data_IF_221247142349
#
_entry.id   IF_221247142349
#
_cell.length_a   1.000
_cell.length_b   1.000
_cell.length_c   1.000
_cell.angle_alpha   90.00
_cell.angle_beta   90.00
_cell.angle_gamma   90.00
#
_symmetry.space_group_name_H-M   'P 1'
#
loop_
_entity.id
_entity.type
_entity.pdbx_description
1 polymer ?
#
# COMPACT_ATOMS: atom_id res chain seq x y z
N UNK A 1 -17.59 1.66 4.72
CA UNK A 1 -17.43 3.10 5.35
C UNK A 1 -16.02 3.45 5.45
N UNK A 2 -15.73 4.48 4.42
CA UNK A 2 -14.29 5.02 4.76
C UNK A 2 -14.16 6.20 5.85
N UNK A 3 -12.87 6.03 6.52
CA UNK A 3 -12.92 6.80 7.73
C UNK A 3 -11.36 7.81 7.39
N UNK A 4 -11.91 9.18 7.52
CA UNK A 4 -11.27 10.08 7.57
C UNK A 4 -10.30 10.96 8.73
N UNK A 5 -9.18 11.10 9.26
CA UNK A 5 -8.62 11.92 9.73
C UNK A 5 -7.10 12.77 9.44
N UNK A 6 -7.10 13.71 10.01
CA UNK A 6 -5.93 14.89 10.11
C UNK A 6 -5.09 14.70 11.28
N UNK A 7 -3.64 14.84 10.70
CA UNK A 7 -2.44 15.24 11.46
C UNK A 7 -2.09 16.07 12.34
N UNK A 8 -1.25 16.16 13.77
CA UNK A 8 -0.91 17.34 13.73
C UNK A 8 -0.26 18.29 12.88
N UNK A 9 0.58 17.45 11.97
CA UNK A 9 1.61 17.80 11.42
C UNK A 9 0.84 18.81 9.88
N UNK A 10 -0.50 18.72 10.31
CA UNK A 10 -1.66 19.23 9.11
C UNK A 10 -1.39 18.09 7.91
N UNK A 11 -1.53 16.79 7.40
CA UNK A 11 -1.23 15.66 6.01
C UNK A 11 -3.22 15.69 6.65
N UNK A 12 -3.91 15.25 5.48
CA UNK A 12 -5.22 14.52 5.63
C UNK A 12 -5.11 13.03 5.41
N UNK A 13 -5.51 12.21 5.54
CA UNK A 13 -5.30 10.77 5.43
C UNK A 13 -6.66 9.99 5.56
N UNK A 14 -7.04 8.90 5.23
CA UNK A 14 -8.08 8.17 5.48
C UNK A 14 -7.66 6.35 5.25
N UNK A 15 -8.41 5.67 6.07
CA UNK A 15 -8.46 4.29 6.05
C UNK A 15 -9.82 3.97 5.67
N UNK A 16 -9.70 2.50 4.63
CA UNK A 16 -10.72 1.83 3.95
C UNK A 16 -10.67 0.50 4.27
N UNK A 17 -11.70 -0.25 4.64
CA UNK A 17 -11.89 -1.23 5.03
C UNK A 17 -11.83 -1.92 3.40
N UNK A 18 -11.24 -3.22 3.09
CA UNK A 18 -11.01 -3.73 1.88
C UNK A 18 -11.40 -5.22 2.16
N UNK A 19 -12.13 -5.79 0.92
CA UNK A 19 -12.60 -7.43 0.98
C UNK A 19 -10.79 -7.98 0.83
N UNK A 20 -11.16 -9.36 1.36
CA UNK A 20 -9.90 -10.23 1.51
C UNK A 20 -9.20 -10.72 0.24
N UNK A 21 -10.05 -10.04 -0.52
CA UNK A 21 -9.33 -10.74 -2.46
C UNK A 21 -8.59 -9.31 -2.79
N UNK A 22 -9.02 -8.11 -2.62
CA UNK A 22 -8.37 -6.63 -2.58
C UNK A 22 -6.89 -6.80 -1.94
N UNK A 23 -7.14 -6.91 -0.71
CA UNK A 23 -6.31 -6.82 0.40
C UNK A 23 -5.24 -8.16 0.32
N UNK A 24 -5.09 -9.28 -0.36
CA UNK A 24 -3.91 -9.87 -0.48
C UNK A 24 -3.29 -9.85 -1.87
N UNK A 25 -3.84 -8.83 -3.21
CA UNK A 25 -3.36 -8.51 -4.27
C UNK A 25 -2.88 -7.31 -4.01
N UNK A 26 -3.35 -6.40 -3.35
CA UNK A 26 -2.26 -4.99 -2.77
C UNK A 26 -0.88 -5.47 -2.01
N UNK A 27 -1.70 -6.30 -0.83
CA UNK A 27 -0.41 -6.54 -0.11
C UNK A 27 0.64 -7.39 -1.02
N UNK A 28 0.86 -8.05 -1.79
CA UNK A 28 1.39 -8.26 -2.92
C UNK A 28 2.15 -7.16 -3.68
N UNK A 29 1.35 -6.79 -4.00
CA UNK A 29 1.86 -5.25 -4.80
C UNK A 29 3.01 -4.37 -3.81
N UNK A 30 2.77 -4.18 -3.05
CA UNK A 30 3.32 -3.32 -1.54
C UNK A 30 4.60 -4.13 -1.15
N UNK A 31 4.59 -5.57 -1.31
CA UNK A 31 5.56 -6.38 -1.16
C UNK A 31 6.76 -6.25 -2.18
N UNK A 32 6.27 -6.32 -3.60
CA UNK A 32 7.01 -6.43 -4.65
C UNK A 32 7.39 -5.52 -4.75
N UNK A 33 6.80 -4.30 -4.81
CA UNK A 33 7.63 -2.81 -5.38
C UNK A 33 8.70 -2.40 -4.31
N UNK A 34 8.33 -2.31 -2.59
CA UNK A 34 9.66 -2.92 -1.76
C UNK A 34 11.16 -3.07 -2.34
N UNK A 35 10.62 -4.32 -2.64
CA UNK A 35 11.86 -5.07 -3.31
C UNK A 35 12.30 -4.72 -4.83
N UNK A 36 11.86 -3.79 -5.56
CA UNK A 36 12.05 -3.67 -6.93
C UNK A 36 12.87 -2.09 -6.83
N UNK A 37 11.60 -1.03 -5.82
CA UNK A 37 12.23 0.24 -6.17
C UNK A 37 12.18 0.95 -4.41
N UNK A 38 14.05 1.89 -5.21
CA UNK A 38 14.45 1.79 -4.17
C UNK A 38 13.96 2.70 -3.08
N UNK A 39 13.94 2.93 -2.01
CA UNK A 39 13.23 3.35 -1.33
C UNK A 39 14.06 4.69 -0.51
N UNK A 40 13.16 6.13 -0.27
CA UNK A 40 13.24 7.01 -0.25
C UNK A 40 14.72 7.08 1.09
N UNK A 41 15.70 7.39 1.45
CA UNK A 41 16.82 7.31 2.44
C UNK A 41 17.09 5.78 2.84
N UNK A 42 16.55 5.34 1.89
CA UNK A 42 16.84 3.67 2.33
C UNK A 42 15.78 3.10 3.42
N UNK A 43 15.12 3.90 3.38
CA UNK A 43 14.49 3.23 4.45
C UNK A 43 13.47 2.04 4.00
N UNK A 44 12.98 1.01 5.25
CA UNK A 44 12.15 -0.14 4.75
C UNK A 44 10.94 0.03 5.06
N UNK A 45 9.70 0.00 4.01
CA UNK A 45 8.58 0.49 4.32
C UNK A 45 7.46 -0.38 5.21
N UNK A 46 7.95 -1.64 5.37
CA UNK A 46 7.18 -2.35 6.62
C UNK A 46 7.70 -1.49 7.90
N UNK A 47 8.77 -1.21 8.21
CA UNK A 47 10.21 -0.88 9.43
C UNK A 47 9.30 0.38 9.63
N UNK A 48 9.30 1.77 8.81
CA UNK A 48 8.56 2.57 8.99
C UNK A 48 7.19 3.11 8.97
N UNK A 49 6.23 2.19 8.38
CA UNK A 49 5.31 2.31 9.04
C UNK A 49 4.67 1.35 10.22
N UNK A 50 5.66 0.83 11.19
CA UNK A 50 5.38 -0.26 12.14
C UNK A 50 5.32 0.79 13.60
N UNK A 51 4.30 0.22 13.91
CA UNK A 51 4.06 0.92 15.35
C UNK A 51 5.53 0.99 16.40
N UNK A 52 5.90 1.89 17.24
CA UNK A 52 7.05 1.83 17.73
C UNK A 52 6.51 2.52 19.59
N UNK A 53 5.87 1.41 19.95
CA UNK A 53 5.46 1.18 21.34
C UNK A 53 7.07 1.13 22.28
N UNK A 54 6.68 2.40 23.29
CA UNK A 54 7.45 2.38 24.29
C UNK A 54 8.14 1.46 24.55
N UNK A 55 7.28 0.38 24.89
CA UNK A 55 7.62 -1.04 25.73
C UNK A 55 7.40 -1.83 24.95
N UNK A 56 8.05 -3.05 24.88
CA UNK A 56 7.89 -4.03 24.06
C UNK A 56 6.66 -4.76 24.26
N UNK A 57 5.53 -5.28 23.45
CA UNK A 57 4.24 -5.71 24.03
C UNK A 57 4.45 -7.10 23.96
N UNK A 58 4.18 -7.87 24.87
CA UNK A 58 4.37 -9.44 24.50
C UNK A 58 3.14 -9.88 23.42
N UNK A 59 1.94 -9.13 23.03
CA UNK A 59 1.04 -9.39 21.96
C UNK A 59 1.11 -8.51 21.07
N UNK A 60 2.19 -7.27 20.94
CA UNK A 60 2.29 -6.60 19.65
C UNK A 60 2.51 -7.14 18.18
N UNK A 61 1.16 -7.56 17.65
CA UNK A 61 0.98 -7.55 16.25
C UNK A 61 1.10 -5.83 14.94
N UNK A 62 2.58 -5.98 15.03
CA UNK A 62 2.81 -5.00 14.11
C UNK A 62 2.26 -5.19 13.17
N UNK A 63 1.35 -3.96 12.66
CA UNK A 63 0.33 -3.31 11.84
C UNK A 63 0.14 -4.64 10.28
N UNK A 64 -0.27 -5.74 10.79
CA UNK A 64 -0.46 -6.99 9.76
C UNK A 64 -1.30 -6.32 8.95
N UNK A 65 -2.17 -5.96 8.63
CA UNK A 65 -3.82 -5.81 8.10
C UNK A 65 -3.74 -4.50 7.13
N UNK A 66 -2.57 -3.64 7.27
CA UNK A 66 -3.00 -2.54 6.23
C UNK A 66 -2.12 -2.54 5.73
N UNK A 67 -2.62 -1.65 4.33
CA UNK A 67 -1.83 -1.61 2.74
C UNK A 67 -1.35 0.11 2.97
N UNK A 68 -0.45 0.38 2.80
CA UNK A 68 0.04 1.63 2.25
C UNK A 68 -0.21 2.02 1.13
N UNK A 69 -0.66 2.76 0.68
CA UNK A 69 -1.45 3.48 -0.58
C UNK A 69 -0.42 4.29 -1.48
N UNK A 70 -0.18 5.43 -0.47
CA UNK A 70 1.68 5.93 -1.45
C UNK A 70 2.52 4.91 -1.48
N UNK A 71 3.09 3.53 -1.49
CA UNK A 71 3.62 2.77 -1.85
C UNK A 71 2.91 1.69 -2.76
N UNK A 72 1.60 1.50 -2.85
CA UNK A 72 0.94 0.74 -3.88
C UNK A 72 0.92 1.83 -4.91
N UNK A 73 0.63 2.75 -4.87
CA UNK A 73 0.57 4.23 -6.06
C UNK A 73 1.79 4.25 -6.84
N UNK A 74 3.23 3.73 -6.19
CA UNK A 74 4.63 3.46 -7.10
C UNK A 74 4.23 2.70 -8.40
N UNK A 75 3.54 1.82 -8.47
CA UNK A 75 3.26 0.84 -8.89
C UNK A 75 2.57 1.81 -10.48
N UNK A 76 2.19 3.11 -10.53
CA UNK A 76 1.74 3.65 -11.67
C UNK A 76 2.79 4.23 -12.37
N UNK A 77 4.56 4.68 -11.69
CA UNK A 77 5.32 4.99 -12.18
C UNK A 77 6.40 4.08 -12.34
N UNK A 78 5.92 2.20 -12.01
CA UNK A 78 7.35 1.68 -12.86
C UNK A 78 6.78 1.81 -14.23
N UNK A 79 8.54 1.59 -14.74
CA UNK A 79 8.47 0.85 -15.89
C UNK A 79 7.58 0.07 -16.69
N UNK A 80 7.58 -0.17 -17.87
CA UNK A 80 6.87 -1.13 -18.51
C UNK A 80 6.94 -2.49 -18.60
N UNK A 81 8.61 -2.64 -18.21
CA UNK A 81 8.95 -4.12 -18.09
C UNK A 81 8.70 -4.68 -17.02
N UNK A 82 8.61 -3.96 -15.64
CA UNK A 82 8.47 -4.44 -14.17
C UNK A 82 7.40 -4.16 -14.17
N UNK A 83 6.33 -3.42 -14.87
CA UNK A 83 4.57 -3.68 -14.58
C UNK A 83 3.85 -5.08 -15.46
N UNK A 84 5.03 -5.54 -16.04
CA UNK A 84 4.59 -6.95 -17.02
C UNK A 84 5.21 -7.94 -16.16
N UNK A 85 6.38 -7.69 -15.84
CA UNK A 85 6.92 -9.04 -14.84
C UNK A 85 5.92 -9.08 -13.79
N UNK A 86 5.42 -8.23 -12.94
CA UNK A 86 4.43 -7.82 -11.62
C UNK A 86 3.58 -8.62 -11.84
N UNK A 87 2.85 -8.26 -13.00
CA UNK A 87 1.46 -8.69 -13.50
C UNK A 87 1.13 -10.04 -13.93
N UNK A 88 2.44 -10.93 -14.33
CA UNK A 88 2.34 -12.15 -14.91
C UNK A 88 2.29 -12.84 -13.13
N UNK A 89 3.72 -12.34 -12.33
CA UNK A 89 3.85 -13.34 -10.76
C UNK A 89 2.56 -13.05 -10.56
N UNK A 90 1.42 -12.19 -10.45
CA UNK A 90 0.52 -12.24 -10.08
C UNK A 90 -0.89 -13.00 -10.77
N UNK A 91 -0.45 -13.39 -12.24
CA UNK A 91 -1.78 -14.13 -12.67
C UNK A 91 -2.52 -12.92 -13.07
N UNK A 92 -2.48 -11.97 -13.26
CA UNK A 92 -3.59 -10.79 -13.65
C UNK A 92 -2.90 -9.81 -14.68
N UNK A 93 -3.72 -9.25 -15.48
CA UNK A 93 -3.35 -8.13 -16.45
C UNK A 93 -2.92 -7.11 -16.10
N UNK A 94 -2.18 -6.05 -16.31
CA UNK A 94 -1.42 -5.15 -15.74
C UNK A 94 -2.34 -3.89 -15.71
N UNK A 95 -3.98 -3.60 -16.97
CA UNK A 95 -4.49 -3.13 -17.32
C UNK A 95 -5.43 -3.05 -15.72
N UNK A 96 -5.34 -4.94 -15.18
CA UNK A 96 -6.77 -4.99 -14.54
C UNK A 96 -5.87 -4.37 -12.91
N UNK A 97 -4.91 -4.01 -12.52
CA UNK A 97 -4.13 -4.03 -11.30
C UNK A 97 -4.63 -2.51 -11.21
N UNK A 98 -3.82 -1.63 -12.47
CA UNK A 98 -4.42 0.60 -12.82
C UNK A 98 -5.88 0.48 -11.98
N UNK A 99 -6.77 -0.24 -13.09
CA UNK A 99 -7.79 -0.04 -13.15
C UNK A 99 -8.38 -0.57 -11.26
N UNK A 100 -7.59 -1.14 -10.31
CA UNK A 100 -8.12 -1.55 -8.72
C UNK A 100 -7.23 -0.24 -8.15
N UNK A 101 -6.40 0.30 -8.96
CA UNK A 101 -5.69 0.93 -8.05
C UNK A 101 -6.34 2.73 -7.95
N UNK A 102 -7.10 2.94 -9.66
CA UNK A 102 -8.14 3.84 -9.81
C UNK A 102 -8.97 3.98 -9.06
N UNK A 103 -9.71 2.83 -9.14
CA UNK A 103 -10.67 2.86 -8.32
C UNK A 103 -10.60 3.41 -6.48
N UNK A 104 -9.37 2.72 -5.99
CA UNK A 104 -9.03 3.06 -4.83
C UNK A 104 -8.82 4.66 -4.55
N UNK A 105 -8.17 5.12 -5.69
CA UNK A 105 -7.70 6.51 -5.87
C UNK A 105 -9.53 7.40 -5.74
N UNK A 106 -9.92 7.11 -7.31
CA UNK A 106 -11.42 8.09 -7.25
C UNK A 106 -12.31 7.43 -5.78
N UNK A 107 -12.25 6.50 -5.21
CA UNK A 107 -12.94 6.18 -3.63
C UNK A 107 -11.60 6.60 -2.27
N UNK A 108 -10.71 7.73 -2.55
CA UNK A 108 -10.53 8.61 -1.67
C UNK A 108 -10.76 10.23 -2.24
N UNK A 109 -11.29 10.60 -3.09
CA UNK A 109 -11.45 12.03 -3.95
C UNK A 109 -12.81 11.99 -3.31
N UNK A 110 -13.64 11.34 -2.75
CA UNK A 110 -15.29 11.33 -2.78
C UNK A 110 -15.17 12.21 -0.90
N UNK A 111 -14.50 13.23 -0.95
CA UNK A 111 -15.22 13.71 0.25
C UNK A 111 -15.48 15.17 -0.25
#
# INVERSE_FOLDING_TARGET
MTTVFASLDGSFGFVRPLTEKSYRRLHFLQTFIGSVTPQIAGLHIKGSRSAKPSQPIVNGRNARNLIDGDVVEQYLHLSLYDKTDLARRLGVGRYHIIDDLMQLRRMAFYY
#
